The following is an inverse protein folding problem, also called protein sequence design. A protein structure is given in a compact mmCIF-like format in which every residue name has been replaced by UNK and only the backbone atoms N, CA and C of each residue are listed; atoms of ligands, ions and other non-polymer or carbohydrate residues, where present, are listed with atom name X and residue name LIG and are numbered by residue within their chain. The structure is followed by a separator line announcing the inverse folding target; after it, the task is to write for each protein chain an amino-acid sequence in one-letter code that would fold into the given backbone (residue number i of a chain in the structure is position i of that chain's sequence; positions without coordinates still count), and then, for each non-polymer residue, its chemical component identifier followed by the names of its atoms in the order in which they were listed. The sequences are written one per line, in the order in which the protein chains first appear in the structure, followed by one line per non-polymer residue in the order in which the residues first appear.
data_IF_954416740961
#
_entry.id   IF_954416740961
#
_cell.length_a   1.000
_cell.length_b   1.000
_cell.length_c   1.000
_cell.angle_alpha   90.00
_cell.angle_beta   90.00
_cell.angle_gamma   90.00
#
_symmetry.space_group_name_H-M   'P 1'
#
loop_
_entity.id
_entity.type
_entity.pdbx_description
1 polymer ?
#
# COMPACT_ATOMS: atom_id res chain seq x y z
N UNK A 1 -6.10 -12.31 -12.97
CA UNK A 1 -4.87 -11.84 -12.03
C UNK A 1 -5.02 -11.98 -10.81
N UNK A 2 -4.09 -12.49 -10.22
CA UNK A 2 -4.36 -12.71 -9.01
C UNK A 2 -4.13 -11.04 -8.07
N UNK A 3 -4.73 -10.26 -6.75
CA UNK A 3 -4.86 -9.79 -6.01
C UNK A 3 -3.51 -9.74 -5.30
N UNK A 4 -3.46 -10.90 -4.70
CA UNK A 4 -2.12 -11.45 -4.24
C UNK A 4 -1.71 -12.85 -4.08
N UNK A 5 -0.58 -13.06 -4.36
CA UNK A 5 0.21 -14.57 -4.88
C UNK A 5 1.03 -14.85 -4.08
N UNK A 6 1.28 -15.75 -3.30
CA UNK A 6 2.06 -16.20 -2.71
C UNK A 6 3.52 -15.93 -2.95
N UNK A 7 3.73 -16.57 -4.20
CA UNK A 7 4.99 -16.81 -5.44
C UNK A 7 5.51 -14.83 -5.18
N UNK A 8 4.29 -14.01 -5.59
CA UNK A 8 4.76 -12.63 -5.64
C UNK A 8 5.11 -12.05 -4.11
N UNK A 9 4.47 -12.25 -3.16
CA UNK A 9 4.69 -11.87 -2.15
C UNK A 9 3.77 -10.37 -1.78
N UNK A 10 3.28 -9.26 -2.88
CA UNK A 10 2.97 -8.40 -2.79
C UNK A 10 1.26 -8.35 -3.42
N UNK A 11 0.30 -7.46 -2.55
CA UNK A 11 -1.01 -6.91 -3.20
C UNK A 11 -1.11 -5.90 -4.11
N UNK A 12 -2.19 -6.20 -4.90
CA UNK A 12 -2.37 -5.52 -5.97
C UNK A 12 -3.63 -5.29 -6.36
N UNK A 13 -4.05 -3.92 -7.12
CA UNK A 13 -5.37 -4.03 -7.36
C UNK A 13 -5.49 -2.96 -8.75
N UNK A 14 -6.35 -3.30 -9.57
CA UNK A 14 -6.65 -2.77 -10.86
C UNK A 14 -7.42 -1.50 -10.95
N UNK A 15 -7.09 -0.33 -11.90
CA UNK A 15 -7.38 0.51 -11.29
C UNK A 15 -6.91 1.77 -12.83
N UNK A 16 -7.70 2.59 -13.42
CA UNK A 16 -7.35 3.35 -14.35
C UNK A 16 -6.23 3.41 -15.51
N UNK A 17 -6.31 1.98 -15.84
CA UNK A 17 -5.61 1.36 -17.16
C UNK A 17 -4.05 1.18 -16.16
N UNK A 18 -3.85 1.10 -14.96
CA UNK A 18 -3.08 0.69 -14.29
C UNK A 18 -3.10 -0.45 -13.39
N UNK A 19 -2.24 -0.37 -12.27
CA UNK A 19 -2.44 -1.27 -10.86
C UNK A 19 -1.71 -1.09 -9.68
N UNK A 20 -2.33 -0.39 -8.59
CA UNK A 20 -1.82 -0.30 -7.68
C UNK A 20 -1.06 -1.35 -6.54
N UNK A 21 0.26 -1.37 -6.10
CA UNK A 21 0.85 -2.66 -5.38
C UNK A 21 1.59 -1.98 -4.34
N UNK A 22 1.40 -2.57 -3.27
CA UNK A 22 2.11 -3.16 -2.42
C UNK A 22 2.79 -3.65 -1.34
N UNK A 23 3.67 -3.93 -0.68
CA UNK A 23 4.14 -5.35 -0.15
C UNK A 23 3.80 -4.37 1.44
N UNK A 24 2.86 -5.89 1.94
CA UNK A 24 1.94 -5.75 3.01
C UNK A 24 2.75 -6.35 3.86
N UNK A 25 2.27 -5.54 5.33
CA UNK A 25 3.20 -6.60 6.73
C UNK A 25 1.69 -7.47 6.83
N UNK A 26 1.95 -8.91 7.73
CA UNK A 26 1.01 -9.98 8.37
C UNK A 26 -0.54 -8.59 8.65
N UNK A 27 -0.54 -7.89 9.43
CA UNK A 27 -1.04 -7.04 10.18
C UNK A 27 -2.19 -5.88 8.88
N UNK A 28 -1.37 -5.42 7.97
CA UNK A 28 -2.13 -4.96 7.04
C UNK A 28 -2.94 -5.34 6.28
N UNK A 29 -2.39 -6.99 6.03
CA UNK A 29 -3.23 -8.21 4.99
C UNK A 29 -4.41 -8.24 5.64
N UNK A 30 -4.10 -8.75 7.37
CA UNK A 30 -5.42 -8.57 7.91
C UNK A 30 -6.94 -7.29 8.49
N UNK A 31 -5.82 -6.02 8.19
CA UNK A 31 -6.74 -4.86 8.18
C UNK A 31 -7.55 -5.03 6.81
N UNK A 32 -6.79 -5.37 5.60
CA UNK A 32 -7.57 -5.49 4.29
C UNK A 32 -8.50 -6.82 3.65
N UNK A 33 -8.47 -7.40 4.70
CA UNK A 33 -9.02 -8.92 4.72
C UNK A 33 -8.16 -9.47 3.30
N UNK A 34 -7.35 -9.68 2.94
CA UNK A 34 -6.57 -10.52 2.41
C UNK A 34 -6.05 -12.10 3.03
N UNK A 35 -6.47 -12.80 2.64
CA UNK A 35 -5.59 -14.00 2.90
C UNK A 35 -4.66 -14.40 2.89
N UNK A 36 -3.66 -13.96 3.85
CA UNK A 36 -2.09 -13.85 4.00
C UNK A 36 -1.25 -15.61 3.63
N UNK A 37 -2.04 -16.82 3.32
CA UNK A 37 -1.66 -18.00 3.55
C UNK A 37 -2.45 -18.28 1.91
N UNK A 38 -3.14 -17.08 1.02
CA UNK A 38 -3.57 -18.52 0.09
C UNK A 38 -3.60 -17.38 -0.46
N UNK A 39 -3.27 -17.70 -2.16
CA UNK A 39 -3.37 -17.01 -3.38
C UNK A 39 -5.03 -15.92 -3.46
N UNK A 40 -5.22 -15.10 -3.63
CA UNK A 40 -6.51 -14.19 -3.66
C UNK A 40 -6.61 -13.53 -5.02
N UNK A 41 -7.51 -13.68 -5.81
CA UNK A 41 -8.38 -13.51 -7.06
C UNK A 41 -8.43 -12.19 -6.92
N UNK A 42 -8.72 -10.90 -7.89
CA UNK A 42 -9.20 -9.59 -8.06
C UNK A 42 -11.08 -9.75 -8.28
N UNK A 43 -11.63 -8.70 -7.56
CA UNK A 43 -12.61 -8.50 -8.00
C UNK A 43 -13.02 -8.43 -9.22
N UNK A 44 -13.94 -9.25 -9.56
CA UNK A 44 -14.85 -9.31 -11.02
C UNK A 44 -15.48 -8.29 -11.51
N UNK A 45 -16.17 -7.15 -10.53
CA UNK A 45 -16.89 -6.35 -10.50
C UNK A 45 -15.97 -5.14 -10.26
N UNK A 46 -15.58 -4.04 -11.34
CA UNK A 46 -15.08 -2.84 -11.05
C UNK A 46 -15.01 -2.01 -9.84
N UNK A 47 -16.60 -1.94 -9.45
CA UNK A 47 -16.86 -1.43 -8.16
C UNK A 47 -16.07 -1.17 -6.97
N UNK A 48 -15.96 -3.32 -6.64
CA UNK A 48 -15.66 -3.52 -5.48
C UNK A 48 -13.93 -3.75 -5.71
N UNK A 49 -13.39 -3.57 -6.94
CA UNK A 49 -11.56 -3.68 -7.29
C UNK A 49 -11.63 -2.03 -6.95
N UNK A 50 -12.10 -0.74 -7.35
CA UNK A 50 -12.02 0.65 -6.76
C UNK A 50 -11.84 0.66 -5.40
N UNK A 51 -13.39 0.38 -4.97
CA UNK A 51 -13.22 0.08 -3.00
C UNK A 51 -12.01 -0.36 -2.69
N UNK A 52 -11.30 -1.52 -2.97
CA UNK A 52 -10.33 -1.78 -2.67
C UNK A 52 -8.98 -1.43 -2.93
N UNK A 53 -9.13 -1.02 -4.10
CA UNK A 53 -7.88 0.51 -3.95
C UNK A 53 -7.74 1.35 -3.64
N UNK A 54 -9.24 2.22 -3.29
CA UNK A 54 -9.02 3.03 -1.92
C UNK A 54 -8.67 2.76 -1.14
N UNK A 55 -8.73 1.44 -0.48
CA UNK A 55 -8.33 1.31 0.91
C UNK A 55 -6.59 0.77 0.43
N UNK A 56 -6.29 -0.15 -0.39
CA UNK A 56 -5.01 -0.49 -0.19
C UNK A 56 -3.67 1.36 -0.83
N UNK A 57 -4.45 1.73 -1.28
CA UNK A 57 -4.06 3.75 -1.40
C UNK A 57 -3.89 3.94 -0.13
N UNK A 58 -5.10 4.23 0.82
CA UNK A 58 -4.90 4.54 2.11
C UNK A 58 -3.55 4.03 3.13
N UNK A 59 -2.97 2.56 2.47
CA UNK A 59 -2.06 1.86 3.32
C UNK A 59 -0.51 2.55 2.74
N UNK A 60 -0.60 3.62 1.55
CA UNK A 60 0.66 4.08 0.77
C UNK A 60 0.67 2.64 -0.18
N UNK A 61 0.08 2.59 -1.09
CA UNK A 61 0.57 1.74 -2.57
C UNK A 61 1.34 2.65 -3.49
N UNK A 62 1.83 2.55 -4.42
CA UNK A 62 2.48 2.73 -5.26
C UNK A 62 1.46 2.52 -6.39
N UNK A 63 1.77 3.81 -7.67
CA UNK A 63 0.87 3.37 -9.03
C UNK A 63 2.09 2.96 -10.15
N UNK A 64 1.58 1.69 -11.14
CA UNK A 64 2.10 1.75 -12.33
C UNK A 64 0.98 1.50 -13.56
N UNK A 65 1.15 2.72 -14.36
CA UNK A 65 0.77 2.57 -16.03
C UNK A 65 0.99 1.42 -16.45
N UNK A 66 -0.18 0.49 -16.77
CA UNK A 66 0.04 -0.89 -17.56
C UNK A 66 0.35 -0.52 -19.34
N UNK A 67 1.34 -0.59 -19.62
CA UNK A 67 1.63 -0.07 -21.42
C UNK A 67 0.22 -0.82 -21.96
N UNK A 68 -0.05 -0.41 -23.09
CA UNK A 68 -1.29 -1.11 -24.08
C UNK A 68 -0.85 -2.38 -24.47
N UNK A 69 0.73 -2.22 -25.03
CA UNK A 69 1.24 -3.44 -25.61
C UNK A 69 2.50 -3.68 -24.32
N UNK A 70 3.07 -4.65 -24.12
CA UNK A 70 4.19 -4.45 -23.30
C UNK A 70 4.87 -4.77 -24.22
N UNK A 71 6.37 -3.86 -23.91
CA UNK A 71 7.25 -3.64 -24.95
C UNK A 71 8.04 -5.28 -25.09
N UNK A 72 8.52 -5.67 -26.64
CA UNK A 72 8.66 -7.24 -27.03
C UNK A 72 10.29 -6.94 -26.04
N UNK A 73 10.97 -6.54 -25.45
CA UNK A 73 11.90 -6.87 -25.24
C UNK A 73 12.00 -7.05 -23.85
N UNK A 74 10.36 -7.03 -23.17
CA UNK A 74 10.04 -7.59 -21.83
C UNK A 74 9.83 -9.01 -21.76
N UNK A 75 10.49 -9.93 -22.21
CA UNK A 75 10.91 -11.42 -22.14
C UNK A 75 10.88 -11.88 -20.77
N UNK A 76 11.40 -11.08 -19.63
CA UNK A 76 12.08 -11.76 -18.66
C UNK A 76 11.33 -10.91 -17.34
N UNK A 77 10.52 -10.21 -17.82
CA UNK A 77 9.84 -9.55 -16.06
C UNK A 77 8.20 -9.96 -15.93
N UNK A 78 8.47 -11.16 -15.00
CA UNK A 78 7.42 -11.52 -14.25
C UNK A 78 6.23 -10.57 -13.38
N UNK A 79 6.67 -9.31 -13.43
CA UNK A 79 5.61 -8.63 -12.83
C UNK A 79 6.05 -7.30 -13.18
N UNK A 80 5.53 -6.24 -13.57
CA UNK A 80 5.53 -4.75 -14.25
C UNK A 80 6.31 -3.85 -13.12
N UNK A 81 6.48 -4.22 -11.94
CA UNK A 81 6.90 -3.26 -10.14
C UNK A 81 8.43 -3.79 -10.81
N UNK A 82 8.83 -4.92 -11.48
CA UNK A 82 10.28 -5.57 -11.37
C UNK A 82 11.04 -4.79 -12.22
N UNK A 83 10.43 -4.28 -13.63
CA UNK A 83 11.19 -3.91 -14.64
C UNK A 83 10.73 -2.77 -14.58
N UNK A 84 9.90 -1.49 -14.06
CA UNK A 84 9.62 -0.08 -14.20
C UNK A 84 9.40 -0.02 -12.94
N UNK A 85 9.76 1.48 -12.59
CA UNK A 85 9.79 2.44 -11.45
C UNK A 85 8.30 2.68 -11.83
N UNK A 86 7.47 2.82 -10.26
CA UNK A 86 5.99 3.15 -10.44
C UNK A 86 5.74 4.86 -10.90
N UNK A 87 4.75 5.00 -11.81
CA UNK A 87 4.43 6.58 -12.20
C UNK A 87 4.07 7.52 -10.96
N UNK A 88 3.61 6.76 -10.32
CA UNK A 88 3.35 7.47 -8.64
C UNK A 88 4.05 6.56 -7.25
N UNK A 89 5.12 7.03 -7.28
CA UNK A 89 5.79 6.53 -5.82
C UNK A 89 5.58 7.03 -4.46
N UNK A 90 4.79 6.51 -3.71
CA UNK A 90 4.29 6.68 -2.46
C UNK A 90 4.96 6.33 -1.22
N UNK A 91 5.64 6.78 -0.81
CA UNK A 91 6.72 6.84 0.45
C UNK A 91 6.44 6.60 1.65
N UNK A 92 5.06 6.50 2.45
CA UNK A 92 5.18 6.31 3.67
C UNK A 92 4.65 5.04 4.27
N UNK A 93 4.51 5.26 5.94
CA UNK A 93 4.12 4.31 6.46
C UNK A 93 2.62 4.34 7.25
N UNK A 94 1.64 4.27 7.49
CA UNK A 94 0.46 4.77 8.17
C UNK A 94 -0.03 2.90 9.39
N UNK A 95 -0.77 3.56 10.01
CA UNK A 95 -1.35 2.95 11.37
C UNK A 95 -2.86 3.44 11.76
N UNK A 96 -3.29 2.37 11.51
CA UNK A 96 -4.97 3.05 11.80
C UNK A 96 -5.70 2.48 13.09
N UNK A 97 -5.05 3.03 14.29
CA UNK A 97 -5.27 2.67 15.74
C UNK A 97 -6.88 2.39 15.76
N UNK A 98 -7.19 1.59 16.79
CA UNK A 98 -8.62 1.31 17.26
C UNK A 98 -9.71 2.42 17.48
N UNK A 99 -8.62 3.48 17.89
CA UNK A 99 -9.58 5.12 18.60
C UNK A 99 -9.64 5.84 17.84
N UNK A 100 -9.65 5.62 16.40
CA UNK A 100 -9.74 6.32 15.12
C UNK A 100 -8.32 7.66 14.84
N UNK A 101 -8.72 7.84 13.39
CA UNK A 101 -7.66 8.87 13.11
C UNK A 101 -6.74 7.79 12.46
N UNK A 102 -5.59 8.02 12.03
CA UNK A 102 -4.11 7.32 11.47
C UNK A 102 -3.11 8.03 12.43
N UNK A 103 -1.96 7.79 12.13
CA UNK A 103 -0.67 8.04 12.20
C UNK A 103 -0.15 7.41 11.16
N UNK A 104 0.80 8.49 10.30
CA UNK A 104 1.52 8.40 9.68
C UNK A 104 3.01 8.67 9.31
N UNK A 105 3.67 8.11 8.95
CA UNK A 105 5.70 8.11 8.56
C UNK A 105 5.87 8.20 7.64
N UNK A 106 6.57 9.78 7.06
CA UNK A 106 7.30 9.44 5.82
C UNK A 106 8.36 8.91 5.57
N UNK A 107 8.78 8.17 4.51
CA UNK A 107 9.92 7.23 4.45
C UNK A 107 10.53 7.92 3.15
N UNK A 108 9.94 8.79 2.67
CA UNK A 108 11.40 9.51 1.81
C UNK A 108 12.65 9.15 1.51
N UNK A 109 12.88 9.60 3.05
CA UNK A 109 14.59 9.99 3.67
C UNK A 109 15.42 7.93 3.64
N UNK A 110 14.06 7.06 3.45
CA UNK A 110 14.53 5.78 3.41
C UNK A 110 14.30 5.11 4.76
N UNK A 111 14.72 3.45 5.06
CA UNK A 111 14.31 3.03 6.16
C UNK A 111 15.81 2.84 6.85
N UNK A 112 16.36 3.55 7.94
CA UNK A 112 17.03 3.03 8.95
C UNK A 112 16.67 1.39 9.67
N UNK A 113 17.63 0.24 9.45
CA UNK A 113 17.32 -0.70 10.14
C UNK A 113 17.81 -0.14 11.95
N UNK A 114 16.71 -0.60 12.63
CA UNK A 114 15.81 -1.45 12.58
C UNK A 114 14.34 -1.22 12.15
N UNK A 115 14.27 -0.11 11.69
CA UNK A 115 12.69 0.92 11.98
C UNK A 115 11.46 -0.44 10.60
N UNK A 116 11.97 -0.68 9.80
CA UNK A 116 11.65 -2.17 8.93
C UNK A 116 10.77 -3.22 9.46
N UNK A 117 11.64 -3.67 10.50
CA UNK A 117 11.70 -4.75 11.46
C UNK A 117 10.17 -4.77 12.25
N UNK A 118 10.64 -3.49 13.15
CA UNK A 118 9.51 -3.14 14.52
C UNK A 118 8.10 -3.44 13.62
N UNK A 119 7.94 -2.53 12.30
CA UNK A 119 6.50 -2.76 11.83
C UNK A 119 5.71 -3.84 11.10
N UNK A 120 6.86 -4.53 11.31
CA UNK A 120 6.87 -6.37 10.26
C UNK A 120 6.46 -7.36 11.67
N UNK A 121 7.04 -6.93 12.68
CA UNK A 121 6.70 -7.89 14.41
C UNK A 121 5.31 -7.41 14.74
N UNK A 122 4.96 -5.99 14.26
CA UNK A 122 3.73 -5.92 15.08
C UNK A 122 2.50 -6.78 14.53
N UNK A 123 1.73 -7.06 15.61
CA UNK A 123 0.81 -8.34 15.61
C UNK A 123 -0.58 -7.28 15.79
N UNK A 124 -1.02 -6.35 15.79
CA UNK A 124 -2.21 -5.78 16.05
C UNK A 124 -1.63 -4.46 15.13
N UNK A 125 -2.64 -3.92 14.87
CA UNK A 125 -2.82 -2.42 14.24
C UNK A 125 -2.18 -1.32 15.30
N UNK A 126 -2.61 -1.15 16.34
CA UNK A 126 -3.19 -0.30 17.31
C UNK A 126 -1.26 -0.57 17.92
N UNK A 127 -0.22 -1.98 17.80
CA UNK A 127 1.06 -1.86 17.88
C UNK A 127 2.01 -1.33 17.00
N UNK A 128 1.16 -1.47 15.91
CA UNK A 128 1.95 -1.04 14.79
C UNK A 128 1.61 0.95 14.36
N UNK A 129 0.68 1.30 14.95
CA UNK A 129 0.45 2.89 15.73
C UNK A 129 1.85 3.38 16.41
N UNK A 130 1.77 2.08 17.55
CA UNK A 130 3.08 2.57 18.39
C UNK A 130 4.65 2.56 18.46
N UNK A 131 4.55 1.92 17.14
CA UNK A 131 5.94 1.59 16.26
C UNK A 131 6.24 3.16 15.43
N UNK A 132 4.82 3.20 14.52
CA UNK A 132 5.19 4.70 13.91
C UNK A 132 5.14 5.70 15.04
N UNK A 133 4.37 5.81 16.30
CA UNK A 133 4.73 6.95 16.73
C UNK A 133 6.13 7.07 16.88
N UNK A 134 7.01 5.85 17.31
CA UNK A 134 7.98 5.87 18.23
C UNK A 134 9.44 5.81 17.05
N UNK A 135 8.62 6.24 15.81
CA UNK A 135 10.13 6.79 14.85
C UNK A 135 9.18 8.14 14.11
N UNK A 136 8.68 8.85 15.34
CA UNK A 136 8.26 9.98 14.95
C UNK A 136 7.14 10.41 13.71
N UNK A 137 6.50 9.33 13.90
CA UNK A 137 5.17 9.94 13.01
C UNK A 137 4.02 10.42 13.55
N UNK A 138 3.26 11.15 12.84
CA UNK A 138 2.53 12.04 13.27
C UNK A 138 0.84 11.84 12.91
N UNK A 139 -0.40 12.24 13.90
CA UNK A 139 -1.44 11.51 14.57
C UNK A 139 -2.00 12.56 13.34
N UNK A 140 -2.93 11.91 12.70
CA UNK A 140 -4.13 12.74 12.16
C UNK A 140 -5.53 12.25 12.77
N UNK A 141 -6.17 13.10 13.44
CA UNK A 141 -7.26 12.68 13.52
C UNK A 141 -8.73 12.57 12.25
N UNK A 142 -8.11 13.36 11.76
CA UNK A 142 -9.36 13.53 10.56
C UNK A 142 -8.48 12.48 9.24
N UNK A 143 -8.19 11.44 8.31
CA UNK A 143 -7.64 11.03 7.62
C UNK A 143 -7.54 11.78 6.17
N UNK A 144 -9.31 12.16 6.38
CA UNK A 144 -9.47 13.28 5.21
C UNK A 144 -8.88 14.82 4.87
N UNK A 145 -8.84 15.20 6.05
CA UNK A 145 -8.07 16.57 6.38
C UNK A 145 -6.66 16.30 6.65
N UNK A 146 -6.22 15.36 6.72
CA UNK A 146 -4.57 14.83 7.11
C UNK A 146 -3.42 15.39 5.78
N UNK A 147 -2.98 16.87 6.20
CA UNK A 147 -2.55 17.84 5.27
C UNK A 147 -0.73 16.86 5.10
N UNK A 148 -0.06 16.00 5.65
CA UNK A 148 1.03 15.49 5.69
C UNK A 148 0.33 13.60 4.62
N UNK A 149 -0.92 12.99 5.05
CA UNK A 149 -1.20 11.88 3.71
C UNK A 149 -1.79 12.43 2.54
N UNK A 150 -2.22 13.83 2.53
CA UNK A 150 -2.30 14.88 1.30
C UNK A 150 -0.91 14.94 0.20
N UNK A 151 -0.13 15.78 1.20
CA UNK A 151 1.46 15.85 0.74
C UNK A 151 2.31 14.64 -0.17
N UNK A 152 1.97 13.30 0.95
CA UNK A 152 2.58 12.13 0.68
C UNK A 152 1.81 11.11 -0.13
N UNK A 153 0.65 11.26 -0.62
CA UNK A 153 -0.24 10.50 -1.34
C UNK A 153 -0.31 11.69 -2.88
N UNK A 154 0.75 12.46 -2.79
CA UNK A 154 0.36 13.29 -4.12
C UNK A 154 -0.57 13.97 -4.63
N UNK A 155 -1.80 13.62 -4.32
CA UNK A 155 -3.22 14.23 -4.88
C UNK A 155 -4.35 14.63 -3.94
N UNK A 156 -4.61 15.89 -4.27
CA UNK A 156 -6.04 16.18 -3.26
C UNK A 156 -7.06 14.79 -3.24
N UNK A 157 -7.21 14.13 -2.00
CA UNK A 157 -8.23 13.08 -1.86
C UNK A 157 -9.18 13.05 -2.35
N UNK A 158 -9.44 12.96 -3.95
CA UNK A 158 -11.51 12.91 -3.85
C UNK A 158 -11.49 11.31 -3.19
N UNK A 159 -11.80 11.34 -2.38
CA UNK A 159 -12.77 10.80 -1.15
C UNK A 159 -14.22 10.77 -1.70
#
# INVERSE_FOLDING_TARGET
MKRYNLNYGKVACWQDNGVWIKYLTPVEMSFLGVDRFQDTDRAAEQADEDAFCARLRMLGASFWELPPDWPPYIHSCWTVDQCNGPVKDVRFEVGYPTSGGVWVLDTNQGWDWPKGVKLRNALTMDERCEVLKGFGGVFCENPAACPELARLMGDPVGL
#
